data_IF_133341898572
#
_entry.id   IF_133341898572
#
_cell.length_a   1.000
_cell.length_b   1.000
_cell.length_c   1.000
_cell.angle_alpha   90.00
_cell.angle_beta   90.00
_cell.angle_gamma   90.00
#
_symmetry.space_group_name_H-M   'P 1'
#
loop_
_entity.id
_entity.type
_entity.pdbx_description
1 polymer ?
#
# COMPACT_ATOMS: atom_id res chain seq x y z
N UNK A 1 13.35 6.81 51.30
CA UNK A 1 13.68 6.23 51.96
C UNK A 1 13.45 6.86 53.56
N UNK A 2 12.18 6.04 54.28
CA UNK A 2 12.47 6.53 55.71
C UNK A 2 13.48 5.54 56.36
N UNK A 3 13.92 6.22 57.69
CA UNK A 3 14.41 5.19 58.51
C UNK A 3 14.06 4.81 59.66
N UNK A 4 13.87 3.83 60.56
CA UNK A 4 12.85 3.70 61.31
C UNK A 4 13.28 3.73 63.09
N UNK A 5 12.52 3.91 63.85
CA UNK A 5 13.27 4.03 65.45
C UNK A 5 13.61 2.84 66.12
N UNK A 6 14.58 3.83 67.23
CA UNK A 6 15.36 2.28 67.85
C UNK A 6 15.33 2.28 69.18
N UNK A 7 15.17 0.70 69.69
CA UNK A 7 14.35 0.30 70.80
C UNK A 7 14.97 0.78 72.32
N UNK A 8 14.03 0.97 73.70
CA UNK A 8 14.35 1.08 74.96
C UNK A 8 15.09 0.25 75.59
N UNK A 9 15.94 0.39 76.63
CA UNK A 9 16.44 -0.78 77.50
C UNK A 9 15.83 -0.67 79.15
N UNK A 10 15.90 -0.79 80.00
CA UNK A 10 15.58 -1.04 81.07
C UNK A 10 16.59 -1.15 82.24
N UNK A 11 16.68 -0.78 83.38
CA UNK A 11 18.04 -1.39 84.36
C UNK A 11 17.56 -1.47 85.56
N UNK A 12 17.90 -2.71 86.32
CA UNK A 12 17.80 -3.46 87.67
C UNK A 12 18.53 -2.75 88.68
N UNK A 13 17.82 -2.40 90.13
CA UNK A 13 18.13 -1.63 91.21
C UNK A 13 18.69 -2.98 92.35
N UNK A 14 19.05 -2.88 93.24
CA UNK A 14 19.91 -3.88 94.31
C UNK A 14 19.77 -2.91 95.67
N UNK A 15 19.52 -3.54 96.73
CA UNK A 15 18.85 -3.55 97.80
C UNK A 15 19.79 -2.90 98.83
N UNK A 16 19.60 -2.04 100.07
CA UNK A 16 20.12 -2.29 101.23
C UNK A 16 18.67 -2.21 102.37
N UNK A 17 19.67 -2.76 103.74
CA UNK A 17 19.01 -2.91 105.04
C UNK A 17 20.45 -2.78 105.98
N UNK A 18 20.39 -2.45 106.97
CA UNK A 18 21.24 -2.03 108.38
C UNK A 18 20.70 -1.53 109.53
N UNK A 19 21.22 -1.89 110.49
CA UNK A 19 20.89 -1.37 111.69
C UNK A 19 21.30 -0.72 112.73
N UNK A 20 20.99 0.35 113.79
CA UNK A 20 21.54 1.14 114.70
C UNK A 20 21.84 0.50 115.46
N UNK A 21 23.64 0.55 115.50
CA UNK A 21 24.90 1.26 116.81
C UNK A 21 25.07 2.56 117.10
N UNK A 22 24.68 3.47 117.82
CA UNK A 22 24.90 4.57 117.88
C UNK A 22 26.83 4.55 118.16
N UNK A 23 27.62 5.07 117.46
CA UNK A 23 28.97 5.59 118.13
C UNK A 23 29.26 7.24 118.07
N UNK A 24 30.21 7.53 119.09
CA UNK A 24 30.47 8.29 119.76
C UNK A 24 31.11 9.65 118.24
N UNK A 25 30.16 10.51 117.73
CA UNK A 25 31.00 11.25 117.05
C UNK A 25 31.60 12.38 117.23
N UNK A 26 32.70 12.80 117.06
CA UNK A 26 33.74 13.46 118.10
C UNK A 26 33.32 15.10 117.55
N UNK A 27 32.54 15.44 116.70
CA UNK A 27 32.49 16.57 116.33
C UNK A 27 30.93 17.51 116.76
N UNK A 28 30.03 16.40 117.42
CA UNK A 28 29.13 16.76 117.70
C UNK A 28 29.20 16.56 119.69
N UNK A 29 30.06 18.06 120.29
CA UNK A 29 29.97 18.01 121.48
C UNK A 29 28.82 17.77 122.21
N UNK A 30 27.27 18.07 121.87
CA UNK A 30 26.42 18.25 122.63
C UNK A 30 25.40 17.48 121.77
N UNK A 31 23.94 16.35 122.23
CA UNK A 31 23.03 15.43 121.86
C UNK A 31 22.74 14.02 122.22
N UNK A 32 21.71 13.79 122.17
CA UNK A 32 20.94 12.61 122.89
C UNK A 32 22.29 11.16 122.17
N UNK A 33 22.41 10.87 120.69
CA UNK A 33 23.24 10.37 120.34
C UNK A 33 24.53 9.68 120.68
N UNK A 34 25.25 11.21 121.37
CA UNK A 34 26.62 11.03 122.13
C UNK A 34 26.25 10.90 123.42
N UNK A 35 25.31 11.12 124.17
CA UNK A 35 25.26 10.80 125.31
C UNK A 35 25.14 9.60 125.44
N UNK A 36 23.79 9.41 125.28
CA UNK A 36 23.59 7.13 124.73
C UNK A 36 25.27 6.65 124.66
N UNK A 37 25.77 7.36 123.29
CA UNK A 37 27.40 6.28 123.15
C UNK A 37 28.15 6.61 123.92
N UNK A 38 27.63 7.53 124.82
CA UNK A 38 28.93 7.98 126.13
C UNK A 38 28.68 7.31 127.35
N UNK A 39 27.70 6.50 128.10
CA UNK A 39 27.22 5.95 128.58
C UNK A 39 26.83 7.27 129.85
N UNK A 40 26.54 8.43 129.66
CA UNK A 40 25.50 9.21 130.62
C UNK A 40 24.39 9.37 131.18
N UNK A 41 24.25 9.07 132.12
CA UNK A 41 22.52 9.41 132.61
C UNK A 41 21.64 9.79 131.90
N UNK A 42 20.44 9.40 130.94
CA UNK A 42 19.29 10.34 130.19
C UNK A 42 18.74 10.89 131.23
N UNK A 43 19.01 10.87 132.63
CA UNK A 43 17.98 11.55 133.49
C UNK A 43 18.68 12.78 133.66
N UNK A 44 20.20 12.97 133.52
CA UNK A 44 20.85 14.61 134.03
C UNK A 44 20.97 14.97 132.38
N UNK A 45 20.07 14.68 131.40
CA UNK A 45 20.54 15.19 129.43
C UNK A 45 19.44 15.79 129.46
N UNK A 46 18.69 17.13 129.48
CA UNK A 46 17.44 17.83 129.18
C UNK A 46 17.35 17.80 127.94
N UNK A 47 16.63 16.93 127.37
CA UNK A 47 16.15 17.03 125.80
C UNK A 47 15.74 19.11 125.19
N UNK A 48 16.36 19.73 124.72
CA UNK A 48 16.09 20.88 124.18
C UNK A 48 15.08 20.57 122.81
N UNK A 49 13.85 20.92 123.14
CA UNK A 49 12.73 21.23 122.01
C UNK A 49 13.49 22.42 121.39
N UNK A 50 13.10 22.27 119.93
CA UNK A 50 13.48 23.41 118.75
C UNK A 50 13.04 24.45 119.22
N UNK A 51 11.92 24.75 120.19
CA UNK A 51 11.40 25.93 120.69
C UNK A 51 12.45 26.19 121.60
N UNK A 52 12.99 25.49 122.73
CA UNK A 52 14.16 26.31 123.79
C UNK A 52 15.56 26.41 122.84
N UNK A 53 15.87 25.26 122.16
CA UNK A 53 16.96 25.76 121.30
C UNK A 53 16.83 27.21 120.46
N UNK A 54 15.98 27.57 120.46
CA UNK A 54 15.46 28.90 119.35
C UNK A 54 15.77 29.62 120.93
N UNK A 55 14.73 29.48 122.15
CA UNK A 55 14.92 30.30 122.84
C UNK A 55 16.56 30.23 124.18
N UNK A 56 17.52 29.11 123.80
CA UNK A 56 19.00 29.67 124.44
C UNK A 56 19.70 30.01 123.41
N UNK A 57 19.25 29.88 121.64
CA UNK A 57 19.74 30.60 120.69
C UNK A 57 19.37 32.34 120.98
N UNK A 58 18.17 32.09 121.14
CA UNK A 58 17.81 33.74 121.75
C UNK A 58 18.35 34.44 122.99
N UNK A 59 18.86 33.79 123.63
CA UNK A 59 19.24 34.22 124.49
C UNK A 59 21.14 34.30 124.27
N UNK A 60 21.45 33.69 123.82
CA UNK A 60 23.18 33.31 123.52
C UNK A 60 23.69 34.84 122.55
N UNK A 61 22.10 34.81 121.73
CA UNK A 61 22.86 36.18 120.16
C UNK A 61 21.40 37.15 120.77
N UNK A 62 20.96 37.09 122.27
CA UNK A 62 20.14 39.01 122.54
C UNK A 62 21.03 40.03 122.65
N UNK A 63 22.11 40.01 122.28
CA UNK A 63 22.79 41.84 121.45
C UNK A 63 23.29 41.58 120.70
N UNK A 64 23.07 40.33 119.71
CA UNK A 64 23.95 40.61 118.41
C UNK A 64 22.75 39.82 117.28
N UNK A 65 21.93 41.25 116.58
CA UNK A 65 20.59 41.27 115.42
C UNK A 65 21.40 40.17 113.77
N UNK A 66 23.01 40.94 114.24
CA UNK A 66 23.42 40.44 112.81
C UNK A 66 23.28 39.26 112.86
N UNK A 67 23.72 38.15 114.17
CA UNK A 67 23.97 36.74 114.16
C UNK A 67 22.70 36.11 113.75
N UNK A 68 21.23 36.56 113.80
CA UNK A 68 19.83 35.95 113.54
C UNK A 68 20.02 36.52 111.67
N UNK A 69 20.50 37.95 111.37
CA UNK A 69 20.16 38.17 110.04
C UNK A 69 21.07 36.84 109.60
N UNK A 70 22.49 36.68 109.86
CA UNK A 70 23.62 36.07 109.00
C UNK A 70 22.70 34.33 108.77
N UNK A 71 21.92 33.92 109.66
CA UNK A 71 21.40 32.75 109.38
C UNK A 71 19.88 32.92 108.86
N UNK A 72 19.17 33.96 108.34
CA UNK A 72 18.05 33.73 107.37
C UNK A 72 18.77 33.72 105.99
N UNK A 73 19.86 34.96 106.10
CA UNK A 73 20.53 35.43 104.56
C UNK A 73 21.17 34.13 104.08
N UNK A 74 21.58 33.16 105.31
CA UNK A 74 22.74 32.05 104.29
C UNK A 74 21.13 30.91 104.14
N UNK A 75 20.26 30.30 104.88
CA UNK A 75 19.15 30.28 104.31
C UNK A 75 18.06 29.99 103.00
N UNK A 76 18.30 31.51 102.49
CA UNK A 76 17.78 32.33 101.91
C UNK A 76 18.92 31.71 100.33
N UNK A 77 19.84 32.38 100.61
CA UNK A 77 21.15 31.24 99.61
C UNK A 77 20.97 30.34 99.34
N UNK A 78 20.76 29.47 100.43
CA UNK A 78 20.69 27.99 99.92
C UNK A 78 19.19 27.62 99.08
N UNK A 79 18.14 28.15 99.55
CA UNK A 79 16.99 28.09 98.86
C UNK A 79 17.72 28.69 97.57
N UNK A 80 17.66 29.85 97.37
CA UNK A 80 18.20 30.20 96.28
C UNK A 80 18.89 29.48 94.78
N UNK A 81 20.14 29.05 95.49
CA UNK A 81 20.61 28.32 94.95
C UNK A 81 20.12 26.54 94.59
N UNK A 82 18.85 26.74 95.06
CA UNK A 82 18.14 25.28 95.02
C UNK A 82 17.28 25.42 93.67
N UNK A 83 16.41 26.51 94.11
CA UNK A 83 15.64 27.04 92.78
C UNK A 83 16.38 26.96 91.88
N UNK A 84 17.50 27.75 92.14
CA UNK A 84 18.53 27.87 90.65
C UNK A 84 18.99 26.41 89.76
N UNK A 85 18.95 25.37 90.53
CA UNK A 85 19.65 24.14 90.28
C UNK A 85 18.18 22.93 89.78
N UNK A 86 17.04 24.02 90.44
CA UNK A 86 15.52 23.06 90.00
C UNK A 86 15.54 23.87 88.18
N UNK A 87 15.59 25.44 88.37
CA UNK A 87 15.29 25.72 86.91
C UNK A 87 16.34 25.29 85.72
N UNK A 88 17.63 25.01 86.05
CA UNK A 88 18.67 24.25 84.95
C UNK A 88 18.18 23.08 84.68
N UNK A 89 17.81 21.99 85.79
CA UNK A 89 17.34 20.98 85.46
C UNK A 89 15.64 21.06 85.03
N UNK A 90 14.96 21.97 84.95
CA UNK A 90 13.97 22.15 84.35
C UNK A 90 13.82 22.52 82.94
N UNK A 91 14.79 23.22 82.46
CA UNK A 91 15.17 23.99 81.04
C UNK A 91 15.35 22.53 80.44
N UNK A 92 15.89 21.11 80.69
CA UNK A 92 16.22 20.30 79.62
C UNK A 92 15.47 19.21 79.64
N UNK A 93 14.07 19.70 80.23
CA UNK A 93 12.97 18.76 80.12
C UNK A 93 11.77 18.99 78.87
N UNK A 94 11.92 18.16 77.81
CA UNK A 94 10.85 18.46 76.78
C UNK A 94 9.54 18.14 76.79
N UNK A 95 9.09 17.36 78.30
CA UNK A 95 7.73 17.67 78.59
C UNK A 95 7.49 18.26 79.35
N UNK A 96 7.93 19.38 79.37
CA UNK A 96 6.97 21.09 80.35
C UNK A 96 5.93 21.52 79.36
N UNK A 97 5.19 22.30 79.53
CA UNK A 97 3.89 22.77 79.21
C UNK A 97 4.72 23.79 78.51
N UNK A 98 5.66 24.88 78.62
CA UNK A 98 6.51 25.69 77.79
C UNK A 98 7.01 25.26 76.94
N UNK A 99 8.36 24.27 76.79
CA UNK A 99 8.63 23.39 76.33
C UNK A 99 7.70 22.55 74.54
N UNK A 100 6.61 21.92 75.08
CA UNK A 100 5.21 21.38 73.95
C UNK A 100 4.83 23.02 73.35
N UNK A 101 5.02 23.89 74.09
CA UNK A 101 4.21 25.11 73.68
C UNK A 101 5.28 25.82 72.21
N UNK A 102 6.26 25.61 72.67
CA UNK A 102 7.42 26.11 71.65
C UNK A 102 8.01 25.11 70.99
N UNK A 103 7.61 24.15 71.21
CA UNK A 103 8.05 22.99 69.48
C UNK A 103 6.91 23.05 69.14
N UNK A 104 5.67 23.52 69.49
CA UNK A 104 4.32 23.42 68.51
C UNK A 104 4.45 24.98 67.70
N UNK A 105 5.09 25.97 68.26
CA UNK A 105 5.22 27.53 67.63
C UNK A 105 6.31 26.73 66.56
N UNK A 106 6.80 26.04 66.98
CA UNK A 106 7.77 25.90 65.73
C UNK A 106 7.52 24.93 64.94
N UNK A 107 7.21 23.69 65.14
CA UNK A 107 6.23 23.01 64.22
C UNK A 107 5.49 23.53 62.97
N UNK A 108 4.94 24.96 63.50
CA UNK A 108 3.86 25.99 62.71
C UNK A 108 4.65 26.69 62.17
N UNK A 109 5.84 27.08 62.41
CA UNK A 109 6.79 27.44 61.73
C UNK A 109 7.52 26.65 60.31
N UNK A 110 8.11 25.66 60.65
CA UNK A 110 8.66 24.88 59.91
C UNK A 110 7.74 24.11 58.87
N UNK A 111 6.35 24.52 58.91
CA UNK A 111 4.94 23.94 58.46
C UNK A 111 5.25 25.31 56.98
N UNK A 112 4.72 26.37 57.70
CA UNK A 112 4.65 27.69 56.66
C UNK A 112 6.55 27.51 55.87
N UNK A 113 7.33 27.69 56.69
CA UNK A 113 8.58 27.55 55.57
C UNK A 113 8.60 26.86 54.74
N UNK A 114 8.04 25.58 54.82
CA UNK A 114 8.04 24.36 54.01
C UNK A 114 7.04 24.49 52.60
N UNK A 115 5.58 25.37 53.37
CA UNK A 115 4.64 25.81 52.40
C UNK A 115 5.19 26.57 51.34
N UNK A 116 6.01 27.97 51.96
CA UNK A 116 6.37 28.73 51.11
C UNK A 116 7.47 28.14 50.04
N UNK A 117 8.46 27.23 50.64
CA UNK A 117 9.56 26.63 50.25
C UNK A 117 8.50 25.46 48.29
N UNK A 118 7.36 25.09 48.73
CA UNK A 118 6.92 24.71 47.87
C UNK A 118 6.42 25.44 46.76
N UNK A 119 5.73 26.45 47.63
CA UNK A 119 5.13 27.59 46.52
C UNK A 119 6.43 28.73 45.53
N UNK A 120 7.42 28.81 46.03
CA UNK A 120 8.93 29.31 45.38
C UNK A 120 9.13 28.23 44.06
N UNK A 121 9.15 26.84 44.83
CA UNK A 121 9.54 25.38 43.61
C UNK A 121 8.65 25.76 42.83
N UNK A 122 6.51 25.82 42.98
CA UNK A 122 6.10 25.84 42.07
C UNK A 122 5.73 27.46 41.20
N UNK A 123 5.99 28.40 41.39
CA UNK A 123 6.34 29.98 41.23
C UNK A 123 7.51 29.53 40.18
N UNK A 124 8.40 28.75 40.09
CA UNK A 124 9.67 28.65 39.03
C UNK A 124 9.81 27.82 38.41
N UNK A 125 8.84 26.75 38.63
CA UNK A 125 8.25 25.92 37.23
C UNK A 125 7.40 26.30 36.56
N UNK A 126 6.67 26.76 37.04
CA UNK A 126 5.79 27.90 36.09
C UNK A 126 6.64 28.82 34.98
N UNK A 127 7.48 29.88 36.01
CA UNK A 127 8.37 30.69 35.19
C UNK A 127 9.02 29.84 34.01
N UNK A 128 9.80 28.80 34.84
CA UNK A 128 10.21 28.16 33.55
C UNK A 128 9.22 27.36 32.19
N UNK A 129 8.14 26.93 32.59
CA UNK A 129 6.94 26.57 31.62
C UNK A 129 6.87 27.86 30.48
N UNK A 130 6.70 29.36 31.05
CA UNK A 130 6.30 30.52 30.66
C UNK A 130 7.49 30.70 29.35
N UNK A 131 8.41 30.81 29.94
CA UNK A 131 10.12 30.72 29.15
C UNK A 131 10.15 29.40 27.80
N UNK A 132 10.08 28.66 28.21
CA UNK A 132 9.58 27.33 26.99
C UNK A 132 8.15 27.52 25.89
N UNK A 133 7.79 27.53 26.83
CA UNK A 133 6.27 28.21 25.80
C UNK A 133 6.75 29.65 24.91
N UNK A 134 7.21 30.70 25.62
CA UNK A 134 7.77 31.94 24.80
C UNK A 134 8.53 31.43 23.81
N UNK A 135 9.67 30.29 24.17
CA UNK A 135 10.88 30.12 23.21
C UNK A 135 9.90 29.50 22.40
N UNK A 136 8.99 28.67 22.47
CA UNK A 136 8.26 28.28 21.53
C UNK A 136 7.57 28.87 20.71
N UNK A 137 6.70 29.75 20.91
CA UNK A 137 6.62 30.52 19.88
C UNK A 137 7.29 31.28 19.58
N UNK A 138 8.44 31.98 19.84
CA UNK A 138 9.91 32.81 18.99
C UNK A 138 9.91 31.78 17.54
N UNK A 139 10.75 30.23 18.14
CA UNK A 139 10.91 29.58 17.10
C UNK A 139 9.70 29.32 15.80
N UNK A 140 8.21 29.13 16.43
CA UNK A 140 7.26 28.88 15.04
C UNK A 140 7.08 30.30 14.60
N UNK A 141 7.29 31.21 15.36
CA UNK A 141 7.49 33.07 14.37
C UNK A 141 8.44 33.05 13.56
N UNK A 142 9.48 32.43 13.86
CA UNK A 142 10.70 32.65 13.12
C UNK A 142 11.07 31.59 12.35
N UNK A 143 9.95 30.37 12.32
CA UNK A 143 10.06 29.48 11.32
C UNK A 143 9.07 30.28 10.25
N UNK A 144 8.26 30.38 10.87
CA UNK A 144 6.96 31.44 9.84
C UNK A 144 7.69 32.19 8.69
N UNK A 145 8.87 33.39 9.52
CA UNK A 145 9.34 34.44 8.37
C UNK A 145 10.19 33.29 7.71
N UNK A 146 10.91 32.22 8.13
CA UNK A 146 11.73 31.80 7.39
C UNK A 146 11.29 30.95 6.06
N UNK A 147 10.07 30.62 6.44
CA UNK A 147 8.82 30.28 5.05
C UNK A 147 8.56 31.23 4.12
N UNK A 148 7.60 32.13 4.64
CA UNK A 148 7.36 33.56 4.06
C UNK A 148 8.21 34.22 3.37
N UNK A 149 9.57 34.34 3.67
CA UNK A 149 10.47 35.12 2.86
C UNK A 149 10.44 33.75 1.31
N UNK A 150 11.08 34.93 0.62
CA UNK A 150 10.95 34.65 -1.33
C UNK A 150 12.10 33.25 -0.56
N UNK A 151 12.89 33.24 -0.15
CA UNK A 151 13.96 31.79 -0.36
C UNK A 151 13.37 30.97 0.28
N UNK A 152 12.55 30.97 1.37
CA UNK A 152 11.44 29.55 1.70
C UNK A 152 10.47 29.44 0.92
N UNK A 153 10.15 30.32 -0.02
CA UNK A 153 9.18 29.87 -0.79
C UNK A 153 9.67 29.09 -2.10
N UNK A 154 11.03 29.30 -2.94
CA UNK A 154 11.39 28.71 -3.51
C UNK A 154 11.77 27.18 -3.22
N UNK A 155 12.40 27.35 -1.80
CA UNK A 155 13.01 25.87 -1.31
C UNK A 155 11.43 24.99 -1.39
N UNK A 156 10.21 25.59 -1.10
CA UNK A 156 9.13 24.96 -0.77
C UNK A 156 8.91 23.95 -2.06
N UNK A 157 8.84 25.17 -3.21
CA UNK A 157 8.85 24.82 -4.77
C UNK A 157 9.45 24.03 -5.05
N UNK A 158 11.01 24.05 -4.67
CA UNK A 158 11.73 22.97 -5.19
C UNK A 158 11.62 21.30 -4.78
N UNK A 159 10.96 21.31 -2.87
CA UNK A 159 11.02 19.78 -2.59
C UNK A 159 9.49 19.10 -3.11
N UNK A 160 8.56 20.46 -3.43
CA UNK A 160 7.53 19.58 -4.05
C UNK A 160 7.35 19.43 -5.88
N UNK A 161 8.59 19.70 -6.50
CA UNK A 161 9.14 19.77 -7.60
C UNK A 161 9.64 18.14 -7.15
N UNK A 162 10.79 17.84 -6.48
CA UNK A 162 11.18 16.82 -6.21
C UNK A 162 10.61 15.72 -5.69
N UNK A 163 9.27 15.89 -5.00
CA UNK A 163 8.45 14.85 -4.47
C UNK A 163 7.23 14.73 -5.82
N UNK A 164 7.01 15.67 -6.80
CA UNK A 164 6.73 15.21 -8.23
C UNK A 164 7.58 14.94 -9.45
N UNK A 165 8.73 14.70 -9.07
CA UNK A 165 9.78 13.21 -9.74
C UNK A 165 9.60 12.26 -9.58
N UNK A 166 9.69 12.06 -8.31
CA UNK A 166 9.57 10.85 -7.34
C UNK A 166 8.36 10.05 -7.69
N UNK A 167 7.13 10.52 -7.73
CA UNK A 167 5.70 10.44 -8.09
C UNK A 167 5.95 10.24 -9.70
N UNK A 168 6.09 10.99 -10.53
CA UNK A 168 6.43 10.47 -11.82
C UNK A 168 7.16 9.34 -12.32
N UNK A 169 8.58 9.18 -11.62
CA UNK A 169 9.32 7.80 -11.41
C UNK A 169 8.30 6.96 -11.71
N UNK A 170 7.02 6.60 -10.36
CA UNK A 170 7.02 5.59 -9.56
C UNK A 170 5.54 5.33 -10.67
N UNK A 171 5.22 6.46 -11.36
CA UNK A 171 4.26 5.81 -12.20
C UNK A 171 4.61 5.55 -13.62
N UNK A 172 5.86 6.20 -14.08
CA UNK A 172 6.62 5.05 -14.74
C UNK A 172 6.72 3.94 -14.97
N UNK A 173 7.79 3.89 -13.72
CA UNK A 173 8.10 2.19 -13.21
C UNK A 173 6.55 1.39 -13.52
N UNK A 174 5.26 1.78 -12.43
CA UNK A 174 3.65 0.85 -12.94
C UNK A 174 4.09 0.61 -14.31
N UNK A 175 3.83 2.12 -15.57
CA UNK A 175 3.44 1.82 -16.47
C UNK A 175 4.24 0.67 -17.22
N UNK A 176 5.40 0.67 -17.12
CA UNK A 176 6.18 -0.18 -17.54
C UNK A 176 6.27 -1.82 -16.82
N UNK A 177 5.54 -1.41 -15.40
CA UNK A 177 5.06 -3.45 -15.32
C UNK A 177 3.93 -3.77 -15.70
N UNK A 178 2.88 -2.45 -16.15
CA UNK A 178 1.43 -2.96 -16.48
C UNK A 178 1.33 -3.35 -18.07
N UNK A 179 2.31 -2.55 -19.07
CA UNK A 179 3.27 -3.27 -20.40
C UNK A 179 3.52 -4.88 -20.55
N UNK A 180 4.57 -4.58 -19.35
CA UNK A 180 5.04 -6.25 -19.18
C UNK A 180 4.09 -7.15 -19.32
N UNK A 181 2.85 -7.39 -18.42
CA UNK A 181 1.63 -7.74 -17.84
C UNK A 181 1.22 -8.19 -19.40
N UNK A 182 0.70 -6.87 -19.92
CA UNK A 182 0.07 -6.88 -21.35
C UNK A 182 0.67 -7.43 -22.03
N UNK A 183 1.80 -7.32 -22.47
CA UNK A 183 2.66 -8.04 -23.69
C UNK A 183 2.73 -9.80 -23.45
N UNK A 184 2.63 -10.33 -22.07
CA UNK A 184 2.74 -11.08 -21.21
C UNK A 184 1.42 -12.14 -21.65
N UNK A 185 -0.08 -11.28 -21.14
CA UNK A 185 -1.70 -11.86 -21.66
C UNK A 185 -1.26 -11.96 -23.30
N UNK A 186 -0.94 -11.01 -23.80
CA UNK A 186 -1.02 -10.82 -25.39
C UNK A 186 -0.14 -11.86 -26.22
N UNK A 187 1.08 -12.27 -25.45
CA UNK A 187 1.80 -13.68 -25.68
C UNK A 187 1.44 -14.65 -25.32
N UNK A 188 0.96 -15.10 -24.19
CA UNK A 188 -0.29 -16.26 -24.33
C UNK A 188 -1.55 -16.99 -24.14
N UNK A 189 -2.16 -15.59 -24.85
CA UNK A 189 -3.17 -15.18 -25.61
C UNK A 189 -2.89 -16.15 -27.42
N UNK A 190 -1.77 -15.50 -28.08
CA UNK A 190 -1.25 -16.19 -29.43
C UNK A 190 -0.76 -17.76 -29.24
N UNK A 191 -0.43 -18.22 -28.33
CA UNK A 191 -0.12 -19.36 -27.73
C UNK A 191 -1.55 -20.29 -27.72
N UNK A 192 -2.58 -19.69 -26.56
CA UNK A 192 -3.83 -20.22 -26.83
C UNK A 192 -4.21 -20.42 -27.90
N UNK A 193 -4.34 -19.79 -28.86
CA UNK A 193 -5.07 -19.21 -30.47
C UNK A 193 -3.82 -20.49 -30.97
N UNK A 194 -2.74 -20.51 -31.04
CA UNK A 194 -1.67 -21.28 -31.83
C UNK A 194 -2.25 -23.06 -31.35
N UNK A 195 -2.21 -23.45 -30.34
CA UNK A 195 -2.64 -24.35 -29.60
C UNK A 195 -3.91 -25.03 -30.06
N UNK A 196 -4.70 -24.19 -30.28
CA UNK A 196 -6.22 -24.46 -30.88
C UNK A 196 -6.00 -24.92 -32.10
N UNK A 197 -5.31 -23.65 -33.10
CA UNK A 197 -5.16 -23.97 -34.40
C UNK A 197 -4.33 -25.60 -34.82
N UNK A 198 -3.59 -25.90 -33.96
CA UNK A 198 -2.79 -26.94 -33.58
C UNK A 198 -4.37 -28.13 -33.38
N UNK A 199 -5.14 -28.44 -32.93
CA UNK A 199 -5.79 -28.84 -31.80
C UNK A 199 -6.86 -29.44 -33.59
N UNK A 200 -7.57 -28.45 -33.90
CA UNK A 200 -8.51 -28.66 -34.85
C UNK A 200 -7.45 -29.21 -36.13
N UNK A 201 -6.59 -28.70 -36.34
CA UNK A 201 -5.87 -29.18 -37.80
C UNK A 201 -5.72 -30.92 -37.37
N UNK A 202 -5.04 -31.41 -36.39
CA UNK A 202 -5.15 -32.97 -35.77
C UNK A 202 -6.54 -33.42 -35.50
N UNK A 203 -7.56 -32.64 -35.38
CA UNK A 203 -8.86 -33.09 -35.73
C UNK A 203 -9.55 -33.44 -36.79
N UNK A 204 -8.93 -32.52 -37.85
CA UNK A 204 -9.56 -32.58 -39.38
C UNK A 204 -8.37 -33.50 -39.71
N UNK A 205 -6.83 -34.29 -39.23
CA UNK A 205 -6.33 -35.28 -40.11
C UNK A 205 -6.89 -36.69 -39.54
N UNK A 206 -7.19 -36.35 -38.19
CA UNK A 206 -8.13 -37.73 -37.56
C UNK A 206 -9.26 -38.09 -38.06
N UNK A 207 -10.20 -36.70 -38.34
CA UNK A 207 -11.26 -36.97 -39.49
C UNK A 207 -11.25 -37.98 -40.76
N UNK A 208 -9.57 -37.19 -41.18
CA UNK A 208 -9.81 -37.85 -42.54
C UNK A 208 -8.78 -39.40 -42.93
N UNK A 209 -8.35 -39.11 -41.73
CA UNK A 209 -8.27 -40.92 -41.62
C UNK A 209 -9.17 -41.91 -41.52
N UNK A 210 -9.90 -41.78 -40.25
CA UNK A 210 -11.05 -42.46 -39.94
C UNK A 210 -12.08 -42.71 -41.68
N UNK A 211 -12.12 -41.27 -41.99
CA UNK A 211 -12.85 -41.31 -42.99
C UNK A 211 -11.91 -42.29 -44.48
N UNK A 212 -10.69 -42.32 -44.63
CA UNK A 212 -10.13 -43.26 -44.91
C UNK A 212 -10.04 -45.30 -45.08
N UNK A 213 -9.90 -44.82 -43.14
CA UNK A 213 -10.05 -46.26 -42.59
C UNK A 213 -11.43 -47.02 -43.35
N UNK A 214 -13.12 -46.38 -43.06
CA UNK A 214 -14.13 -46.93 -43.47
C UNK A 214 -13.73 -47.23 -44.66
N UNK A 215 -13.59 -46.11 -45.70
CA UNK A 215 -13.37 -46.51 -47.53
C UNK A 215 -12.54 -48.08 -47.58
N UNK A 216 -11.65 -48.17 -46.26
CA UNK A 216 -10.66 -49.49 -46.58
C UNK A 216 -11.77 -50.50 -46.26
N UNK A 217 -12.02 -50.22 -44.83
CA UNK A 217 -13.06 -51.57 -44.45
C UNK A 217 -14.18 -51.90 -45.90
N UNK A 218 -14.97 -50.74 -46.00
CA UNK A 218 -16.09 -50.83 -46.99
C UNK A 218 -15.67 -51.84 -48.46
N UNK A 219 -14.02 -51.64 -48.53
CA UNK A 219 -13.77 -52.12 -50.10
C UNK A 219 -13.07 -53.35 -49.61
N UNK A 220 -12.62 -53.55 -48.34
CA UNK A 220 -12.33 -55.05 -47.93
C UNK A 220 -13.61 -56.02 -47.91
N UNK A 221 -14.69 -55.51 -47.42
CA UNK A 221 -15.90 -56.49 -47.53
C UNK A 221 -16.42 -56.82 -48.37
N UNK A 222 -16.45 -55.40 -49.63
CA UNK A 222 -16.66 -55.77 -50.99
C UNK A 222 -15.80 -56.49 -51.67
N UNK A 223 -14.35 -56.89 -51.43
CA UNK A 223 -13.75 -58.52 -52.28
C UNK A 223 -13.61 -59.19 -51.26
N UNK A 224 -14.43 -59.13 -49.99
CA UNK A 224 -14.94 -60.71 -49.60
C UNK A 224 -16.04 -60.66 -50.37
N UNK A 225 -16.94 -60.24 -50.30
CA UNK A 225 -18.38 -60.56 -51.16
C UNK A 225 -17.76 -61.46 -52.45
N UNK A 226 -17.08 -60.54 -53.54
CA UNK A 226 -17.02 -60.93 -54.97
C UNK A 226 -15.61 -62.31 -54.89
N UNK A 227 -14.57 -62.36 -53.38
CA UNK A 227 -14.42 -63.82 -53.37
C UNK A 227 -15.04 -64.68 -53.01
N UNK A 228 -16.75 -64.52 -52.03
CA UNK A 228 -17.46 -65.63 -52.26
C UNK A 228 -18.45 -65.64 -53.21
N UNK A 229 -18.67 -64.67 -54.48
CA UNK A 229 -19.19 -65.11 -55.45
C UNK A 229 -18.22 -66.21 -56.44
N UNK A 230 -17.04 -65.57 -56.52
CA UNK A 230 -16.22 -66.42 -57.07
C UNK A 230 -16.15 -67.89 -56.83
N UNK A 231 -16.03 -68.04 -55.82
CA UNK A 231 -15.81 -69.56 -54.44
C UNK A 231 -17.09 -69.87 -55.29
N UNK A 232 -18.22 -69.94 -54.32
CA UNK A 232 -19.61 -69.85 -55.25
C UNK A 232 -19.82 -70.75 -56.76
N UNK A 233 -19.09 -69.79 -57.69
CA UNK A 233 -19.21 -70.19 -59.36
C UNK A 233 -17.96 -71.44 -59.30
N UNK A 234 -17.32 -70.95 -58.26
CA UNK A 234 -16.19 -72.28 -58.55
C UNK A 234 -16.88 -73.55 -58.29
N UNK A 235 -17.64 -73.89 -57.24
CA UNK A 235 -18.75 -74.62 -56.77
C UNK A 235 -19.74 -74.93 -57.74
N UNK A 236 -20.51 -73.96 -57.90
CA UNK A 236 -21.07 -74.46 -59.01
C UNK A 236 -20.89 -74.99 -60.74
N UNK A 237 -19.59 -74.41 -61.05
CA UNK A 237 -18.65 -75.06 -62.28
C UNK A 237 -18.31 -76.39 -61.98
N UNK A 238 -17.80 -77.03 -60.77
CA UNK A 238 -17.45 -77.92 -60.43
C UNK A 238 -18.41 -78.99 -60.61
N UNK A 239 -19.83 -78.67 -59.69
CA UNK A 239 -21.25 -79.70 -60.07
C UNK A 239 -21.57 -79.48 -61.29
N UNK A 240 -21.63 -78.42 -62.33
CA UNK A 240 -21.58 -78.79 -63.93
C UNK A 240 -20.84 -79.84 -64.36
N UNK A 241 -19.25 -80.32 -63.87
CA UNK A 241 -18.29 -80.95 -64.65
C UNK A 241 -18.98 -82.20 -64.03
N UNK A 242 -19.09 -82.67 -62.88
CA UNK A 242 -19.91 -84.02 -62.32
C UNK A 242 -21.26 -83.82 -63.06
N UNK A 243 -21.94 -83.15 -63.74
CA UNK A 243 -23.44 -83.10 -64.12
C UNK A 243 -22.83 -83.59 -65.58
N UNK A 244 -21.95 -83.23 -65.82
CA UNK A 244 -22.05 -83.93 -67.61
C UNK A 244 -21.18 -84.91 -67.68
N UNK A 245 -20.05 -85.52 -66.49
CA UNK A 245 -19.77 -86.78 -66.49
C UNK A 245 -21.07 -87.57 -66.39
N UNK A 246 -21.95 -87.44 -65.59
CA UNK A 246 -22.87 -88.38 -65.51
C UNK A 246 -23.63 -88.15 -66.58
N UNK A 247 -24.20 -87.36 -67.59
CA UNK A 247 -24.54 -87.03 -68.63
C UNK A 247 -23.87 -88.37 -69.92
N UNK A 248 -22.40 -87.77 -69.76
CA UNK A 248 -21.68 -88.50 -70.84
C UNK A 248 -21.14 -90.19 -70.66
N UNK A 249 -21.78 -90.06 -68.95
CA UNK A 249 -22.25 -91.82 -68.28
C UNK A 249 -23.03 -92.65 -69.21
N UNK A 250 -24.33 -91.38 -68.68
CA UNK A 250 -25.70 -91.81 -69.43
C UNK A 250 -25.88 -92.66 -70.84
N UNK A 251 -25.47 -91.64 -71.55
CA UNK A 251 -24.77 -91.15 -73.23
C UNK A 251 -23.62 -92.49 -73.50
N UNK A 252 -22.95 -93.31 -72.98
CA UNK A 252 -22.54 -94.03 -72.95
C UNK A 252 -23.04 -95.90 -72.99
N UNK A 253 -24.03 -95.46 -71.65
CA UNK A 253 -24.63 -97.01 -71.92
C UNK A 253 -26.38 -96.59 -72.65
N UNK A 254 -26.78 -95.29 -72.92
CA UNK A 254 -27.70 -95.78 -74.31
C UNK A 254 -27.08 -95.96 -75.68
N UNK A 255 -25.78 -95.91 -75.77
CA UNK A 255 -25.32 -95.99 -76.90
C UNK A 255 -24.69 -97.54 -76.74
N UNK A 256 -24.86 -98.48 -75.52
CA UNK A 256 -24.52 -99.51 -75.44
C UNK A 256 -25.25 -100.36 -75.64
N UNK A 257 -26.62 -100.02 -75.07
CA UNK A 257 -27.88 -100.42 -75.28
C UNK A 257 -28.10 -100.94 -76.80
N UNK A 258 -27.80 -99.48 -77.68
CA UNK A 258 -27.85 -98.97 -78.62
C UNK A 258 -27.41 -100.37 -79.40
N UNK A 259 -26.54 -100.46 -79.15
CA UNK A 259 -25.06 -101.42 -80.02
C UNK A 259 -25.80 -102.48 -79.77
N UNK A 260 -26.37 -103.23 -78.57
CA UNK A 260 -27.12 -104.64 -78.36
C UNK A 260 -28.47 -104.83 -79.50
N UNK A 261 -28.80 -103.71 -78.94
CA UNK A 261 -30.25 -103.81 -80.04
C UNK A 261 -30.46 -103.98 -81.12
N UNK A 262 -29.25 -103.38 -81.97
CA UNK A 262 -28.95 -103.25 -83.26
C UNK A 262 -27.90 -105.06 -83.99
N UNK A 263 -27.93 -105.09 -82.74
CA UNK A 263 -26.99 -106.25 -83.19
C UNK A 263 -28.03 -107.73 -83.21
N UNK A 264 -29.27 -107.17 -81.97
CA UNK A 264 -30.16 -107.99 -82.19
C UNK A 264 -30.82 -107.71 -83.46
N UNK A 265 -30.86 -106.76 -83.45
CA UNK A 265 -31.95 -106.83 -84.90
C UNK A 265 -31.27 -107.39 -86.51
N UNK A 266 -30.18 -107.16 -86.28
CA UNK A 266 -29.21 -107.81 -87.28
C UNK A 266 -29.22 -109.75 -87.40
N UNK A 267 -29.47 -110.17 -86.42
CA UNK A 267 -29.68 -111.15 -85.76
C UNK A 267 -30.58 -111.70 -86.24
N UNK A 268 -32.33 -110.97 -86.05
CA UNK A 268 -33.56 -111.29 -86.47
C UNK A 268 -34.09 -111.23 -88.15
N UNK A 269 -32.92 -110.26 -88.56
CA UNK A 269 -32.85 -110.30 -90.03
C UNK A 269 -32.06 -110.75 -90.89
N UNK A 270 -31.09 -111.71 -90.00
CA UNK A 270 -30.55 -112.63 -91.01
C UNK A 270 -31.44 -113.77 -90.71
N UNK A 271 -31.96 -114.40 -89.83
CA UNK A 271 -33.06 -115.04 -89.21
C UNK A 271 -34.28 -114.79 -91.09
N UNK A 272 -34.79 -113.89 -90.65
CA UNK A 272 -35.92 -113.41 -91.64
C UNK A 272 -35.27 -113.67 -92.96
N UNK A 273 -34.30 -112.96 -93.12
CA UNK A 273 -33.68 -113.03 -94.92
C UNK A 273 -33.74 -114.71 -95.05
N UNK A 274 -33.25 -115.59 -93.77
CA UNK A 274 -33.28 -117.11 -94.50
C UNK A 274 -34.64 -117.96 -94.69
N UNK A 275 -35.61 -117.10 -94.03
CA UNK A 275 -36.91 -117.58 -93.76
C UNK A 275 -37.66 -117.18 -95.04
N UNK A 276 -37.67 -115.62 -95.48
CA UNK A 276 -38.13 -115.48 -96.71
C UNK A 276 -37.53 -115.80 -97.92
N UNK A 277 -36.31 -116.22 -98.07
CA UNK A 277 -35.82 -117.12 -99.08
C UNK A 277 -36.40 -118.27 -99.41
N UNK A 278 -37.00 -119.25 -98.15
CA UNK A 278 -37.56 -120.42 -98.16
C UNK A 278 -38.99 -120.64 -99.00
N UNK A 279 -39.50 -119.35 -99.08
CA UNK A 279 -40.83 -119.10 -99.24
C UNK A 279 -41.25 -118.24 -100.44
N UNK A 280 -40.15 -117.90 -101.58
CA UNK A 280 -40.02 -117.03 -102.07
C UNK A 280 -41.50 -117.63 -103.46
N UNK A 281 -42.49 -116.90 -103.60
CA UNK A 281 -42.92 -117.50 -104.88
C UNK A 281 -43.15 -116.91 -106.82
N UNK A 282 -43.09 -117.81 -107.20
CA UNK A 282 -42.75 -116.93 -108.42
C UNK A 282 -43.68 -116.24 -109.09
N UNK A 283 -43.59 -115.03 -110.06
CA UNK A 283 -43.73 -114.11 -110.04
C UNK A 283 -45.04 -114.41 -111.21
N UNK A 284 -45.57 -113.52 -110.58
CA UNK A 284 -47.31 -113.24 -111.89
C UNK A 284 -47.14 -112.51 -112.99
N UNK A 285 -47.55 -112.29 -113.85
CA UNK A 285 -48.14 -111.85 -115.03
C UNK A 285 -48.43 -110.43 -115.37
N UNK A 286 -48.31 -109.20 -116.72
CA UNK A 286 -48.44 -108.19 -116.84
C UNK A 286 -49.99 -107.78 -116.99
N UNK A 287 -51.04 -108.42 -116.96
CA UNK A 287 -52.13 -108.32 -117.31
C UNK A 287 -52.80 -107.92 -115.96
N UNK A 288 -52.81 -108.35 -114.80
CA UNK A 288 -52.94 -108.56 -113.69
C UNK A 288 -52.79 -107.11 -112.63
N UNK A 289 -51.39 -107.02 -112.98
CA UNK A 289 -51.18 -105.24 -112.39
C UNK A 289 -51.99 -103.91 -113.20
N UNK A 290 -52.50 -103.98 -113.67
CA UNK A 290 -53.33 -102.81 -114.70
C UNK A 290 -54.68 -102.63 -113.68
N UNK A 291 -55.12 -103.77 -113.19
CA UNK A 291 -56.47 -103.31 -113.05
C UNK A 291 -56.78 -102.53 -111.14
N UNK A 292 -55.63 -102.91 -110.43
CA UNK A 292 -55.60 -102.51 -109.21
C UNK A 292 -55.30 -100.99 -109.16
N UNK A 293 -54.78 -100.71 -110.32
CA UNK A 293 -54.28 -98.80 -110.14
C UNK A 293 -55.47 -97.72 -110.22
N UNK A 294 -56.69 -98.19 -110.92
CA UNK A 294 -57.39 -97.19 -111.61
C UNK A 294 -58.09 -96.80 -110.23
N UNK A 295 -58.34 -97.62 -109.06
CA UNK A 295 -59.53 -97.46 -108.29
C UNK A 295 -58.79 -96.13 -106.90
N UNK A 296 -57.52 -95.91 -107.11
CA UNK A 296 -57.15 -95.48 -105.93
C UNK A 296 -57.19 -93.66 -106.36
N UNK A 297 -57.58 -93.27 -107.40
CA UNK A 297 -57.00 -92.02 -107.72
C UNK A 297 -58.51 -91.09 -107.04
N UNK A 298 -59.50 -91.55 -106.70
CA UNK A 298 -60.95 -90.71 -106.62
C UNK A 298 -60.78 -89.92 -105.42
N UNK A 299 -60.24 -90.23 -104.32
CA UNK A 299 -59.97 -90.40 -103.25
C UNK A 299 -59.62 -89.15 -102.54
N UNK A 300 -58.86 -88.19 -102.96
CA UNK A 300 -58.29 -87.42 -102.86
C UNK A 300 -58.46 -85.50 -102.06
N UNK A 301 -59.47 -85.39 -103.66
CA UNK A 301 -59.58 -83.51 -104.04
C UNK A 301 -60.39 -83.26 -102.85
N UNK A 302 -61.31 -84.27 -101.87
CA UNK A 302 -62.51 -83.58 -101.06
C UNK A 302 -61.56 -82.56 -99.68
N UNK A 303 -60.64 -82.81 -99.33
CA UNK A 303 -59.92 -81.80 -98.35
C UNK A 303 -59.79 -80.66 -97.66
N UNK A 304 -59.75 -79.82 -98.89
CA UNK A 304 -58.56 -78.79 -99.18
C UNK A 304 -59.26 -77.63 -98.45
N UNK A 305 -60.91 -77.35 -98.53
CA UNK A 305 -61.44 -75.78 -98.32
C UNK A 305 -61.45 -75.85 -96.70
N UNK A 306 -61.13 -76.18 -95.90
CA UNK A 306 -62.05 -75.60 -94.54
C UNK A 306 -61.16 -75.06 -93.61
N UNK A 307 -60.03 -74.11 -94.11
CA UNK A 307 -59.15 -73.22 -93.18
C UNK A 307 -59.52 -72.02 -93.02
N UNK A 308 -59.87 -71.09 -93.76
CA UNK A 308 -59.67 -69.74 -94.23
C UNK A 308 -59.50 -68.78 -93.38
N UNK A 309 -61.12 -68.68 -92.44
CA UNK A 309 -62.25 -68.21 -91.90
C UNK A 309 -61.79 -67.32 -90.93
N UNK A 310 -60.57 -68.04 -90.19
CA UNK A 310 -60.42 -67.68 -88.34
C UNK A 310 -59.61 -66.56 -87.94
N UNK A 311 -58.78 -65.21 -88.87
CA UNK A 311 -57.95 -64.36 -88.80
C UNK A 311 -58.01 -63.14 -88.61
N UNK A 312 -59.36 -62.63 -88.42
CA UNK A 312 -59.81 -60.89 -88.76
C UNK A 312 -60.27 -60.25 -87.17
N UNK A 313 -59.96 -60.76 -86.12
CA UNK A 313 -60.69 -60.29 -85.03
C UNK A 313 -60.29 -59.10 -84.43
N UNK A 314 -58.81 -59.30 -84.02
CA UNK A 314 -57.85 -59.19 -83.35
C UNK A 314 -57.69 -57.75 -83.06
N UNK A 315 -57.84 -56.70 -84.15
CA UNK A 315 -56.91 -55.42 -84.47
C UNK A 315 -57.36 -54.16 -83.24
N UNK A 316 -58.69 -54.00 -83.04
CA UNK A 316 -59.41 -52.82 -82.67
C UNK A 316 -58.85 -52.86 -81.11
N UNK A 317 -58.28 -53.01 -80.50
CA UNK A 317 -58.64 -52.67 -78.94
C UNK A 317 -57.85 -51.18 -78.60
N UNK A 318 -56.92 -51.30 -79.16
CA UNK A 318 -55.51 -50.36 -78.42
C UNK A 318 -55.14 -49.27 -78.54
N UNK A 319 -56.11 -48.49 -79.40
CA UNK A 319 -55.87 -46.96 -79.00
C UNK A 319 -56.48 -46.15 -78.12
N UNK A 320 -57.69 -46.24 -77.79
CA UNK A 320 -58.18 -45.07 -76.74
C UNK A 320 -57.25 -44.47 -76.01
N UNK A 321 -56.34 -45.26 -74.89
CA UNK A 321 -55.67 -45.62 -73.47
C UNK A 321 -54.61 -44.05 -73.54
N UNK A 322 -54.03 -43.37 -74.39
CA UNK A 322 -53.27 -42.11 -74.46
C UNK A 322 -53.36 -40.76 -74.31
N UNK A 323 -54.77 -40.48 -74.76
CA UNK A 323 -54.79 -38.91 -75.05
C UNK A 323 -55.33 -38.15 -73.31
N UNK A 324 -55.15 -38.85 -72.18
CA UNK A 324 -55.82 -38.18 -71.12
C UNK A 324 -54.36 -37.71 -70.49
N UNK A 325 -53.28 -37.52 -70.32
CA UNK A 325 -52.27 -37.81 -69.59
C UNK A 325 -51.09 -36.44 -69.94
N UNK A 326 -51.57 -35.54 -70.96
CA UNK A 326 -51.32 -34.00 -71.06
C UNK A 326 -51.43 -33.04 -70.83
N UNK A 327 -52.95 -32.63 -70.04
CA UNK A 327 -53.53 -31.63 -69.80
C UNK A 327 -53.28 -31.15 -68.44
N UNK A 328 -52.33 -31.90 -67.22
CA UNK A 328 -52.21 -32.26 -66.11
C UNK A 328 -50.82 -31.33 -65.75
N UNK A 329 -50.01 -30.41 -66.59
CA UNK A 329 -48.92 -30.33 -66.84
C UNK A 329 -48.83 -28.86 -66.46
N UNK A 330 -49.58 -27.99 -67.94
CA UNK A 330 -49.62 -26.70 -67.54
C UNK A 330 -49.79 -25.88 -66.40
N UNK A 331 -50.68 -25.78 -65.38
CA UNK A 331 -51.35 -25.08 -64.61
C UNK A 331 -50.29 -24.52 -63.43
N UNK A 332 -48.95 -25.04 -63.40
CA UNK A 332 -48.49 -25.63 -62.31
C UNK A 332 -47.00 -24.08 -62.38
N UNK A 333 -46.99 -23.95 -63.38
CA UNK A 333 -46.21 -23.10 -63.73
C UNK A 333 -46.33 -21.47 -64.08
N UNK A 334 -47.03 -21.17 -63.64
CA UNK A 334 -47.88 -19.68 -63.35
C UNK A 334 -47.32 -18.91 -61.79
N UNK A 335 -47.34 -19.94 -60.90
CA UNK A 335 -47.57 -19.55 -59.25
C UNK A 335 -46.21 -19.04 -58.98
N UNK A 336 -44.93 -19.21 -59.78
CA UNK A 336 -43.48 -18.95 -59.19
C UNK A 336 -42.97 -17.93 -59.25
N UNK A 337 -43.50 -16.59 -60.51
CA UNK A 337 -43.00 -15.56 -60.88
C UNK A 337 -43.06 -13.84 -60.43
N UNK A 338 -44.31 -14.43 -59.31
CA UNK A 338 -44.79 -12.99 -58.78
C UNK A 338 -44.04 -12.73 -57.09
N UNK A 339 -43.64 -13.59 -56.46
CA UNK A 339 -42.96 -13.79 -55.15
C UNK A 339 -41.44 -13.12 -55.39
N UNK A 340 -40.92 -12.65 -56.99
CA UNK A 340 -39.30 -12.21 -57.01
C UNK A 340 -39.37 -10.61 -57.02
N UNK A 341 -40.76 -10.08 -57.15
CA UNK A 341 -40.68 -8.36 -57.38
C UNK A 341 -40.70 -7.73 -55.80
N UNK A 342 -40.91 -8.28 -55.01
CA UNK A 342 -41.39 -7.60 -53.62
C UNK A 342 -40.28 -7.14 -52.71
N UNK A 343 -38.91 -7.75 -53.15
CA UNK A 343 -38.04 -7.58 -52.43
C UNK A 343 -36.78 -6.80 -52.47
N UNK A 344 -36.79 -5.94 -53.30
CA UNK A 344 -35.68 -5.28 -54.26
C UNK A 344 -36.16 -3.94 -53.60
N UNK A 345 -36.27 -3.17 -52.38
CA UNK A 345 -36.49 -2.11 -52.10
C UNK A 345 -36.52 -1.63 -50.76
N UNK A 346 -35.31 -1.52 -49.85
CA UNK A 346 -35.71 -0.53 -48.57
C UNK A 346 -33.54 -0.33 -48.28
N UNK A 347 -33.58 1.26 -47.24
CA UNK A 347 -32.53 1.11 -46.35
C UNK A 347 -31.53 2.39 -47.02
N UNK A 348 -31.46 3.48 -46.49
CA UNK A 348 -30.95 4.23 -45.16
C UNK A 348 -29.43 4.86 -45.07
N UNK A 349 -29.43 5.89 -45.28
CA UNK A 349 -28.84 7.15 -44.22
C UNK A 349 -26.99 6.84 -44.56
N UNK A 350 -26.86 8.76 -44.38
CA UNK A 350 -25.50 8.92 -43.95
C UNK A 350 -24.78 9.30 -42.64
N UNK A 351 -23.51 9.77 -42.45
CA UNK A 351 -23.18 10.60 -41.28
C UNK A 351 -21.66 11.59 -40.86
N UNK A 352 -21.84 12.36 -40.25
CA UNK A 352 -21.03 13.10 -39.17
C UNK A 352 -19.56 13.90 -39.95
N UNK A 353 -19.12 14.69 -38.70
CA UNK A 353 -18.51 15.91 -38.98
C UNK A 353 -17.67 16.25 -37.95
N UNK A 354 -16.39 17.30 -38.37
CA UNK A 354 -15.63 17.62 -37.21
C UNK A 354 -14.98 19.24 -37.23
N UNK A 355 -14.43 19.54 -36.07
CA UNK A 355 -14.09 21.76 -36.43
C UNK A 355 -12.55 21.21 -35.58
N UNK A 356 -12.31 22.66 -35.28
CA UNK A 356 -11.21 22.98 -34.40
C UNK A 356 -9.73 23.96 -34.88
N UNK A 357 -9.47 25.07 -33.85
CA UNK A 357 -8.38 25.13 -33.38
C UNK A 357 -7.51 26.59 -33.67
N UNK A 358 -7.90 27.69 -32.86
CA UNK A 358 -7.10 28.55 -32.10
C UNK A 358 -5.93 29.59 -32.78
N UNK A 359 -6.20 30.74 -32.39
CA UNK A 359 -5.86 31.71 -31.74
C UNK A 359 -3.88 32.49 -32.26
N UNK A 360 -4.14 34.38 -32.06
CA UNK A 360 -3.38 35.06 -31.55
C UNK A 360 -2.15 35.66 -32.73
N UNK A 361 -1.40 36.67 -32.33
CA UNK A 361 -1.25 38.10 -31.83
C UNK A 361 -1.01 39.15 -31.98
N UNK A 362 -0.60 40.17 -31.50
CA UNK A 362 0.07 41.39 -32.09
C UNK A 362 0.90 42.00 -31.23
N UNK A 363 1.91 43.09 -31.30
CA UNK A 363 3.25 43.21 -31.04
C UNK A 363 3.53 45.14 -30.56
N UNK A 364 3.80 45.70 -29.72
CA UNK A 364 5.18 46.05 -28.92
C UNK A 364 5.66 47.86 -29.27
N UNK A 365 5.88 48.03 -30.54
CA UNK A 365 6.44 49.10 -31.01
C UNK A 365 6.08 50.41 -31.47
N UNK A 366 5.35 50.92 -29.94
CA UNK A 366 5.03 52.33 -29.47
C UNK A 366 5.90 52.53 -28.63
N UNK A 367 6.32 53.76 -29.22
CA UNK A 367 7.44 54.45 -28.27
C UNK A 367 8.54 54.52 -29.12
N UNK A 368 9.82 55.51 -29.39
CA UNK A 368 10.63 56.04 -29.02
C UNK A 368 10.98 57.23 -29.82
N UNK A 369 10.83 58.39 -29.95
CA UNK A 369 11.33 59.70 -30.61
C UNK A 369 10.50 60.75 -29.80
N UNK A 370 11.04 62.13 -29.58
CA UNK A 370 10.87 63.63 -30.05
C UNK A 370 11.68 64.16 -28.74
N UNK A 371 12.54 64.79 -28.17
CA UNK A 371 13.01 65.87 -27.38
C UNK A 371 14.32 66.15 -28.08
N UNK A 372 14.31 67.84 -28.31
CA UNK A 372 15.34 68.51 -28.04
C UNK A 372 15.18 69.60 -28.46
N UNK A 373 15.18 71.21 -28.01
CA UNK A 373 15.67 72.59 -28.29
C UNK A 373 15.26 73.58 -27.14
N UNK A 374 16.53 74.38 -26.24
CA UNK A 374 15.88 75.42 -26.02
C UNK A 374 16.91 76.37 -24.39
N UNK A 375 18.05 76.92 -25.54
CA UNK A 375 18.69 78.01 -24.63
C UNK A 375 19.27 79.04 -25.12
N UNK A 376 19.89 80.32 -24.81
CA UNK A 376 20.28 81.34 -25.03
C UNK A 376 20.13 82.85 -24.55
N UNK A 377 19.93 83.41 -23.66
CA UNK A 377 19.75 84.59 -23.34
C UNK A 377 19.55 85.25 -22.59
N UNK A 378 21.20 86.07 -21.85
CA UNK A 378 21.43 86.17 -20.20
C UNK A 378 22.49 87.47 -19.53
N UNK A 379 22.94 87.84 -21.57
CA UNK A 379 24.22 88.20 -21.43
C UNK A 379 24.83 89.77 -20.82
N UNK A 380 23.87 90.55 -20.63
CA UNK A 380 25.14 92.08 -20.78
C UNK A 380 24.44 93.09 -19.67
N UNK A 381 24.25 93.20 -18.67
CA UNK A 381 23.60 94.50 -18.20
C UNK A 381 24.49 95.27 -17.36
N UNK A 382 26.30 94.77 -16.87
CA UNK A 382 26.87 95.11 -15.64
C UNK A 382 28.26 95.75 -15.92
N UNK A 383 28.65 96.73 -15.73
CA UNK A 383 30.05 97.85 -15.59
C UNK A 383 30.49 98.88 -14.96
N UNK A 384 29.62 99.66 -14.34
CA UNK A 384 30.65 100.94 -13.48
C UNK A 384 29.79 101.82 -12.58
N UNK A 385 30.53 101.60 -11.68
CA UNK A 385 30.10 102.22 -9.83
C UNK A 385 31.15 102.64 -9.19
N UNK A 386 32.67 102.78 -9.23
CA UNK A 386 33.56 102.39 -8.83
C UNK A 386 34.57 103.56 -7.68
N UNK A 387 34.70 105.11 -7.72
CA UNK A 387 35.41 105.69 -7.23
C UNK A 387 34.98 106.26 -5.21
N UNK A 388 34.11 107.06 -4.78
CA UNK A 388 33.57 106.94 -3.94
C UNK A 388 33.57 106.24 -2.91
N UNK A 389 34.03 104.61 -3.32
CA UNK A 389 34.47 103.54 -2.33
C UNK A 389 35.70 103.79 -1.82
N UNK A 390 37.08 104.59 -2.17
CA UNK A 390 38.43 104.15 -1.96
C UNK A 390 38.90 104.92 -0.29
N UNK A 391 37.94 105.71 0.32
CA UNK A 391 38.02 106.32 1.43
C UNK A 391 37.92 105.61 2.66
N UNK A 392 36.32 105.26 2.69
CA UNK A 392 35.75 104.23 3.30
C UNK A 392 36.48 103.18 3.34
N UNK A 393 36.57 102.15 2.28
CA UNK A 393 37.52 101.17 1.67
C UNK A 393 38.88 101.15 2.84
N UNK A 394 39.22 102.35 2.77
CA UNK A 394 40.79 102.11 4.14
C UNK A 394 40.63 102.12 5.35
N UNK A 395 39.53 102.22 5.93
CA UNK A 395 39.36 102.13 7.55
C UNK A 395 38.33 101.08 7.52
N UNK A 396 37.34 100.83 6.66
CA UNK A 396 36.96 99.60 6.79
C UNK A 396 37.70 98.03 6.22
N UNK A 397 39.05 98.42 5.67
CA UNK A 397 40.20 97.94 5.13
C UNK A 397 40.86 96.83 6.85
N UNK A 398 40.86 98.17 7.29
CA UNK A 398 41.84 98.05 9.05
C UNK A 398 40.87 96.74 9.41
N UNK A 399 39.32 97.45 9.50
CA UNK A 399 38.27 96.25 9.92
C UNK A 399 37.89 95.34 9.87
N UNK A 400 37.89 95.40 8.37
CA UNK A 400 37.95 94.16 7.66
C UNK A 400 38.62 93.31 8.04
N UNK A 401 39.95 93.95 7.86
CA UNK A 401 40.87 92.71 7.75
C UNK A 401 41.06 92.46 9.38
N UNK A 402 41.03 92.73 10.53
CA UNK A 402 40.87 92.68 11.79
C UNK A 402 39.91 91.26 12.06
N UNK A 403 38.64 91.59 11.75
CA UNK A 403 37.43 91.11 11.07
C UNK A 403 37.51 89.66 10.18
N UNK A 404 38.32 89.52 8.85
CA UNK A 404 38.64 88.56 8.50
C UNK A 404 39.82 88.06 9.27
N UNK A 405 40.63 88.17 9.91
CA UNK A 405 41.79 87.47 10.73
C UNK A 405 40.84 86.75 12.02
N UNK A 406 40.05 87.51 12.16
CA UNK A 406 39.09 86.65 13.20
C UNK A 406 38.07 85.79 12.60
N UNK A 407 37.10 85.77 11.70
CA UNK A 407 36.49 85.10 10.33
C UNK A 407 37.94 83.73 10.01
N UNK A 408 38.50 84.26 9.62
CA UNK A 408 39.51 83.13 9.33
C UNK A 408 40.20 82.05 10.54
N UNK A 409 40.00 82.48 11.84
CA UNK A 409 40.36 81.82 13.14
C UNK A 409 39.40 80.79 13.22
N UNK A 410 37.92 81.07 12.93
CA UNK A 410 36.56 80.42 13.20
C UNK A 410 36.16 80.05 11.73
N UNK A 411 36.59 79.94 10.77
CA UNK A 411 36.56 79.03 9.52
C UNK A 411 37.90 77.71 10.01
N UNK A 412 39.09 78.09 10.27
CA UNK A 412 39.93 77.36 10.69
C UNK A 412 39.25 75.98 11.81
N UNK A 413 38.73 76.46 12.69
CA UNK A 413 37.67 75.91 14.06
C UNK A 413 36.88 75.33 13.12
N UNK A 414 35.71 75.86 12.39
CA UNK A 414 34.59 75.46 11.11
C UNK A 414 35.37 74.04 10.52
N UNK A 415 36.21 74.17 9.86
CA UNK A 415 37.25 73.26 9.47
C UNK A 415 37.52 72.19 9.85
N UNK A 416 38.15 72.22 10.46
CA UNK A 416 38.61 71.43 11.44
C UNK A 416 37.10 70.35 12.43
N UNK A 417 36.37 70.83 12.71
CA UNK A 417 35.08 69.90 13.05
C UNK A 417 34.51 69.10 11.96
N UNK A 418 34.03 70.44 10.94
CA UNK A 418 33.81 69.30 9.83
C UNK A 418 34.56 68.04 8.81
N UNK A 419 36.18 68.47 9.21
CA UNK A 419 37.08 67.54 9.68
C UNK A 419 36.67 66.17 10.27
N UNK A 420 36.40 66.53 11.45
CA UNK A 420 35.74 65.46 12.76
C UNK A 420 35.12 65.06 12.59
N UNK A 421 34.08 65.77 12.17
CA UNK A 421 32.33 65.25 11.82
C UNK A 421 32.03 64.52 10.97
N UNK A 422 32.80 64.62 9.43
CA UNK A 422 33.26 63.84 8.36
C UNK A 422 33.98 62.34 8.46
N UNK A 423 35.22 62.21 9.51
CA UNK A 423 35.34 61.54 9.62
C UNK A 423 34.44 60.12 11.10
N UNK A 424 33.74 60.69 12.06
CA UNK A 424 32.77 60.53 12.37
C UNK A 424 31.88 59.88 12.04
N UNK A 425 31.16 60.76 11.04
CA UNK A 425 30.72 59.91 9.84
C UNK A 425 30.81 58.98 8.91
N UNK A 426 32.13 59.11 8.43
CA UNK A 426 32.77 57.96 7.51
C UNK A 426 32.70 56.57 8.73
N UNK A 427 33.20 56.68 9.83
CA UNK A 427 33.62 56.02 11.10
C UNK A 427 32.21 54.80 11.45
N UNK A 428 31.08 55.80 11.03
CA UNK A 428 29.42 55.30 11.57
C UNK A 428 29.52 54.51 10.30
N UNK A 429 29.75 55.22 9.26
CA UNK A 429 29.08 54.26 8.19
C UNK A 429 29.81 53.19 7.50
N UNK A 430 31.02 52.57 7.84
CA UNK A 430 31.40 51.47 8.12
C UNK A 430 31.24 51.06 8.99
N UNK A 431 30.84 50.93 10.28
CA UNK A 431 30.68 50.37 11.43
C UNK A 431 29.02 49.58 10.66
N UNK A 432 28.32 50.52 10.77
CA UNK A 432 26.95 50.40 9.87
C UNK A 432 26.88 49.46 8.42
N UNK A 433 27.86 49.53 7.91
CA UNK A 433 28.17 48.86 6.63
C UNK A 433 28.40 47.05 7.19
N UNK A 434 29.54 46.97 8.06
CA UNK A 434 29.72 46.25 9.03
C UNK A 434 28.49 44.99 9.46
N UNK A 435 28.01 45.88 10.38
CA UNK A 435 27.06 45.65 10.93
C UNK A 435 25.29 44.65 9.85
N UNK A 436 25.57 45.08 8.64
CA UNK A 436 24.85 44.61 7.99
C UNK A 436 25.26 43.75 7.13
N UNK A 437 26.42 43.78 6.81
CA UNK A 437 27.37 42.51 6.58
C UNK A 437 27.21 41.16 7.41
N UNK A 438 27.79 41.56 8.48
CA UNK A 438 27.40 40.62 9.88
C UNK A 438 25.86 40.16 9.90
N UNK A 439 25.06 40.51 9.85
CA UNK A 439 23.91 40.71 9.63
C UNK A 439 22.95 39.61 8.62
N UNK A 440 23.43 40.00 7.22
CA UNK A 440 23.60 39.51 6.19
C UNK A 440 24.19 37.87 6.04
N UNK A 441 25.26 37.77 6.83
CA UNK A 441 26.22 36.57 7.09
C UNK A 441 25.29 35.73 7.82
N UNK A 442 24.90 36.10 9.16
CA UNK A 442 23.98 35.69 10.07
C UNK A 442 22.67 35.00 9.93
N UNK A 443 22.28 35.57 8.91
CA UNK A 443 20.82 34.98 8.39
C UNK A 443 20.75 34.23 7.02
N UNK A 444 22.02 34.18 6.15
CA UNK A 444 22.40 33.53 5.38
C UNK A 444 22.88 32.13 5.68
N UNK A 445 23.50 32.28 7.10
CA UNK A 445 23.55 30.97 7.79
C UNK A 445 22.59 29.91 8.27
N UNK A 446 21.19 30.93 9.40
CA UNK A 446 20.34 30.64 9.43
C UNK A 446 19.02 30.19 8.47
N UNK A 447 19.58 30.90 6.79
CA UNK A 447 18.40 30.00 5.92
C UNK A 447 19.65 28.92 5.70
N UNK A 448 21.15 28.75 5.25
CA UNK A 448 21.52 27.24 4.85
C UNK A 448 21.20 26.07 6.02
N UNK A 449 20.66 26.54 7.45
CA UNK A 449 20.56 26.13 8.76
C UNK A 449 19.20 25.04 8.48
N UNK A 450 18.37 25.76 7.90
CA UNK A 450 17.20 25.99 7.69
C UNK A 450 16.94 24.75 6.27
N UNK A 451 17.79 25.21 5.33
CA UNK A 451 17.55 24.67 3.99
C UNK A 451 18.29 22.94 4.52
N UNK A 452 19.36 22.60 4.89
CA UNK A 452 19.58 21.17 5.51
C UNK A 452 18.51 20.48 5.98
N UNK A 453 17.70 21.02 6.83
CA UNK A 453 16.82 20.51 8.40
C UNK A 453 15.59 20.37 7.67
N UNK A 454 15.09 21.19 6.16
CA UNK A 454 13.48 20.65 5.58
C UNK A 454 14.01 19.84 4.20
N UNK A 455 15.13 20.18 3.69
CA UNK A 455 15.38 19.11 2.41
C UNK A 455 15.85 17.58 2.81
N UNK A 456 15.05 16.46 1.84
CA UNK A 456 15.10 15.01 2.33
C UNK A 456 16.71 14.98 1.38
N UNK A 457 17.25 13.90 2.01
CA UNK A 457 18.41 13.86 2.18
C UNK A 457 18.84 12.96 0.85
N UNK A 458 17.42 12.61 0.38
CA UNK A 458 17.67 11.74 -1.11
C UNK A 458 17.33 13.01 -2.19
N UNK A 459 17.29 13.91 -1.75
CA UNK A 459 16.85 14.96 -2.52
C UNK A 459 17.95 15.11 -4.41
N UNK A 460 17.48 15.29 -5.43
CA UNK A 460 18.08 15.83 -6.68
C UNK A 460 19.57 16.91 -6.69
N UNK A 461 20.33 16.53 -6.66
CA UNK A 461 21.47 17.24 -6.27
C UNK A 461 21.71 18.91 -7.09
N UNK A 462 21.20 18.58 -8.30
CA UNK A 462 20.70 19.59 -8.74
C UNK A 462 19.62 21.05 -8.54
N UNK A 463 18.14 20.38 -7.87
CA UNK A 463 17.44 20.90 -6.96
C UNK A 463 18.19 21.36 -5.52
N UNK A 464 18.78 20.38 -5.24
CA UNK A 464 19.61 21.08 -3.99
C UNK A 464 20.67 22.10 -3.73
N UNK A 465 21.33 22.56 -5.13
CA UNK A 465 22.51 23.38 -5.32
C UNK A 465 21.16 24.61 -5.94
N UNK A 466 20.35 24.46 -6.80
CA UNK A 466 18.94 25.34 -6.95
C UNK A 466 18.66 25.64 -5.58
N UNK A 467 18.48 25.33 -5.16
CA UNK A 467 17.65 25.83 -3.28
C UNK A 467 18.54 26.65 -2.59
N UNK A 468 19.62 26.53 -2.85
CA UNK A 468 20.69 26.83 -2.11
C UNK A 468 21.91 28.14 -3.20
N UNK A 469 21.77 28.08 -4.30
CA UNK A 469 22.00 29.03 -4.98
C UNK A 469 21.51 31.00 -4.65
N UNK A 470 20.50 30.81 -4.16
CA UNK A 470 19.25 32.31 -4.13
C UNK A 470 19.94 33.18 -2.65
N UNK A 471 21.48 33.36 -3.21
CA UNK A 471 22.02 34.25 -2.72
C UNK A 471 21.42 35.67 -2.87
#
# INVERSE_FOLDING_TARGET
>A
MPRPPGTVAAAAATTSMSSTRARKDPLRRIGNGNAVAGGLDMTRVGILSDRELAFFQRLAYTGSQAAEQQQRDTRKQEEDRRRELSKTRAAGWTDTIEARHDQFVQAQQDAKDAAEARQKVLDELYAKQLEEEHKAVIARQELEHLKEDPRGRHLRSMNMLHEALKARKEQVAYKQMLKREDEAQNANAQRELQLQLWGDQAEELHKKLKARQRNVEEKNANLETVLYQIDQRRQERAVQQQDRKHVDQEAAEERAEQQEEEAQRRARELENGAYNKAHSRPALTKSEKLQTRVAENVKDEAALRAEEEKVDSIKRWVIERQQKKLAAFEERKKASLQQYLDQAKQENLPTYRTQDVFEKRESFLQKLYDSDAEEKAYAEEMRRYPEQLRAKEAEEAAARRAEALRIERIQKLQAAEKRENARRAVEARREEFRQQQAQQEADDARYRAYIDSVVPADMDPILYRKATQLH
#
